data_IF_056134392545
#
_entry.id   IF_056134392545
#
_cell.length_a   1.000
_cell.length_b   1.000
_cell.length_c   1.000
_cell.angle_alpha   90.00
_cell.angle_beta   90.00
_cell.angle_gamma   90.00
#
_symmetry.space_group_name_H-M   'P 1'
#
loop_
_entity.id
_entity.type
_entity.pdbx_description
1 polymer ?
#
# COMPACT_ATOMS: atom_id res chain seq x y z
N UNK A 1 -16.03 -3.87 -25.98
CA UNK A 1 -14.35 -3.55 -25.85
C UNK A 1 -14.18 -3.60 -24.08
N UNK A 2 -13.29 -4.35 -23.68
CA UNK A 2 -13.05 -3.63 -22.31
C UNK A 2 -12.68 -2.85 -21.89
N UNK A 3 -12.59 -1.79 -20.72
CA UNK A 3 -12.10 -0.81 -20.84
C UNK A 3 -10.55 -0.92 -20.16
N UNK A 4 -9.30 0.24 -20.74
CA UNK A 4 -8.34 0.29 -20.35
C UNK A 4 -8.35 0.22 -18.58
N UNK A 5 -8.80 0.68 -17.86
CA UNK A 5 -8.94 0.25 -16.46
C UNK A 5 -9.35 -1.13 -16.08
N UNK A 6 -10.12 -1.79 -16.63
CA UNK A 6 -10.62 -3.50 -16.59
C UNK A 6 -9.95 -4.24 -17.01
N UNK A 7 -8.94 -3.99 -17.66
CA UNK A 7 -7.76 -4.76 -18.40
C UNK A 7 -6.93 -4.60 -17.59
N UNK A 8 -6.46 -3.53 -17.07
CA UNK A 8 -5.67 -3.21 -15.52
C UNK A 8 -5.85 -3.89 -14.27
N UNK A 9 -7.60 -3.98 -14.11
CA UNK A 9 -7.82 -4.48 -12.88
C UNK A 9 -7.89 -5.70 -12.92
N UNK A 10 -8.03 -6.43 -14.33
CA UNK A 10 -7.76 -8.60 -14.40
C UNK A 10 -6.32 -8.87 -14.20
N UNK A 11 -5.53 -7.87 -14.82
CA UNK A 11 -3.83 -7.85 -14.74
C UNK A 11 -3.52 -8.17 -12.97
N UNK A 12 -3.99 -6.75 -12.41
CA UNK A 12 -3.59 -7.00 -11.01
C UNK A 12 -4.13 -7.84 -10.02
N UNK A 13 -5.41 -8.39 -10.50
CA UNK A 13 -5.97 -9.72 -9.95
C UNK A 13 -4.70 -10.97 -10.00
N UNK A 14 -5.01 -11.09 -11.56
CA UNK A 14 -4.44 -12.49 -11.79
C UNK A 14 -2.79 -12.30 -11.39
N UNK A 15 -2.17 -11.24 -11.45
CA UNK A 15 -0.94 -11.18 -10.42
C UNK A 15 -1.15 -11.70 -8.62
N UNK A 16 -2.42 -11.06 -8.08
CA UNK A 16 -2.27 -10.93 -6.66
C UNK A 16 -3.02 -12.41 -6.42
N UNK A 17 -3.17 -13.34 -7.37
CA UNK A 17 -3.39 -14.78 -7.15
C UNK A 17 -2.17 -15.77 -7.06
N UNK A 18 -1.36 -15.36 -7.53
CA UNK A 18 0.22 -16.01 -7.28
C UNK A 18 1.41 -15.44 -6.84
N UNK A 19 1.34 -14.18 -6.33
CA UNK A 19 2.46 -13.23 -5.38
C UNK A 19 1.22 -12.38 -4.28
N UNK A 20 1.74 -12.65 -3.50
CA UNK A 20 1.42 -11.90 -2.08
C UNK A 20 1.20 -10.31 -1.86
N UNK A 21 2.14 -10.21 -2.28
CA UNK A 21 2.72 -8.48 -2.78
C UNK A 21 2.93 -7.90 -4.60
N UNK A 22 2.19 -7.08 -4.86
CA UNK A 22 2.42 -6.94 -6.74
C UNK A 22 2.46 -5.48 -6.93
N UNK A 23 3.70 -5.25 -7.58
CA UNK A 23 3.79 -3.76 -7.90
C UNK A 23 3.13 -3.70 -8.78
N UNK A 24 2.36 -2.34 -8.63
CA UNK A 24 1.42 -2.09 -10.03
C UNK A 24 1.77 -1.55 -11.28
N UNK A 25 3.66 -0.69 -11.23
CA UNK A 25 3.98 -0.18 -12.18
C UNK A 25 4.78 -1.87 -12.50
N UNK A 26 5.10 -2.58 -11.86
CA UNK A 26 5.74 -3.66 -12.38
C UNK A 26 5.02 -4.71 -13.27
N UNK A 27 3.55 -4.84 -12.81
CA UNK A 27 2.33 -5.63 -13.70
C UNK A 27 2.39 -4.95 -14.69
N UNK A 28 2.31 -3.53 -15.22
CA UNK A 28 1.74 -2.64 -16.18
C UNK A 28 3.03 -3.17 -17.40
N UNK A 29 4.59 -2.91 -16.62
CA UNK A 29 5.60 -3.40 -17.55
C UNK A 29 5.20 -5.00 -18.30
N UNK A 30 5.21 -5.70 -17.55
CA UNK A 30 5.21 -7.01 -17.69
C UNK A 30 3.10 -7.29 -18.64
N UNK A 31 2.73 -6.60 -18.88
CA UNK A 31 1.49 -6.31 -19.44
C UNK A 31 1.57 -5.58 -21.03
N UNK A 32 2.20 -4.64 -20.55
CA UNK A 32 2.44 -4.22 -22.10
C UNK A 32 3.65 -4.09 -22.88
N UNK A 33 4.75 -4.61 -22.08
CA UNK A 33 5.78 -5.22 -22.90
C UNK A 33 6.49 -3.67 -22.75
N UNK A 34 6.88 -3.03 -21.99
CA UNK A 34 7.23 -1.46 -22.20
C UNK A 34 6.92 -0.54 -21.25
N UNK A 35 8.07 0.65 -20.67
CA UNK A 35 7.30 1.41 -19.69
C UNK A 35 5.84 1.90 -20.37
N UNK A 36 5.11 2.04 -18.94
CA UNK A 36 3.91 2.93 -18.90
C UNK A 36 3.87 4.34 -18.75
N UNK A 37 2.80 5.16 -19.62
CA UNK A 37 2.80 6.17 -19.85
C UNK A 37 2.15 6.33 -18.14
N UNK A 38 2.35 8.13 -18.11
CA UNK A 38 1.38 8.43 -16.93
C UNK A 38 0.19 8.26 -16.67
N UNK A 39 -0.71 8.53 -17.69
CA UNK A 39 -2.26 7.84 -18.33
C UNK A 39 -2.80 6.61 -17.75
N UNK A 40 -1.46 5.62 -17.97
CA UNK A 40 -1.71 4.29 -17.80
C UNK A 40 -1.28 3.93 -16.66
N UNK A 41 -0.36 4.24 -15.91
CA UNK A 41 0.01 4.60 -14.82
C UNK A 41 -1.40 4.80 -13.74
N UNK A 42 -1.38 6.04 -14.16
CA UNK A 42 -2.83 6.75 -13.52
C UNK A 42 -4.01 5.86 -13.53
N UNK A 43 -4.38 5.30 -14.98
CA UNK A 43 -5.76 4.15 -14.65
C UNK A 43 -5.22 2.78 -13.85
N UNK A 44 -3.97 2.25 -13.90
CA UNK A 44 -4.09 1.50 -12.83
C UNK A 44 -3.48 1.34 -11.53
N UNK A 45 -3.59 2.82 -11.05
CA UNK A 45 -3.39 3.22 -9.87
C UNK A 45 -5.06 3.53 -9.03
N UNK A 46 -6.10 3.75 -10.30
CA UNK A 46 -7.66 3.78 -10.19
C UNK A 46 -8.06 2.38 -10.27
N UNK A 47 -7.77 1.47 -10.98
CA UNK A 47 -8.18 -0.29 -10.77
C UNK A 47 -7.42 -0.65 -9.50
N UNK A 48 -6.30 -0.16 -9.14
CA UNK A 48 -5.56 -0.94 -7.59
C UNK A 48 -6.95 -0.39 -6.82
N UNK A 49 -7.41 0.77 -6.62
CA UNK A 49 -7.34 1.52 -5.11
C UNK A 49 -9.30 0.63 -5.26
N UNK A 50 -9.89 0.52 -6.75
CA UNK A 50 -11.02 -0.22 -6.48
C UNK A 50 -10.75 -1.55 -5.64
N UNK A 51 -9.72 -2.69 -6.31
CA UNK A 51 -9.58 -3.59 -5.61
C UNK A 51 -9.49 -3.42 -4.07
N UNK A 52 -8.59 -2.54 -3.76
CA UNK A 52 -8.31 -2.14 -2.42
C UNK A 52 -9.95 -2.02 -1.63
N UNK A 53 -10.81 -1.05 -2.26
CA UNK A 53 -12.16 -1.10 -2.17
C UNK A 53 -13.05 -1.97 -1.58
N UNK A 54 -12.92 -2.98 -2.79
CA UNK A 54 -13.56 -4.09 -2.38
C UNK A 54 -12.93 -5.43 -1.93
N UNK A 55 -11.97 -4.46 -0.85
CA UNK A 55 -11.52 -5.62 0.41
C UNK A 55 -10.32 -6.50 0.08
N UNK A 56 -10.12 -6.91 -1.48
CA UNK A 56 -9.20 -7.97 -2.46
C UNK A 56 -7.89 -7.93 -1.72
N UNK A 57 -7.35 -6.68 -1.50
CA UNK A 57 -5.99 -6.50 -1.08
C UNK A 57 -5.80 -5.05 -0.55
N UNK A 58 -4.43 -5.08 -0.01
CA UNK A 58 -4.11 -3.49 1.03
C UNK A 58 -3.72 -2.64 -0.04
N UNK A 59 -4.01 -1.42 -0.64
CA UNK A 59 -2.84 -0.48 -0.85
C UNK A 59 -1.50 0.38 -0.33
N UNK A 60 -0.59 -0.08 -0.70
CA UNK A 60 0.44 0.45 0.00
C UNK A 60 1.51 0.92 -0.46
N UNK A 61 2.50 1.82 0.19
CA UNK A 61 3.53 2.95 -0.32
C UNK A 61 4.92 2.16 -0.05
N UNK A 62 5.63 1.69 -0.95
CA UNK A 62 6.85 1.12 -0.20
C UNK A 62 8.00 1.66 -0.97
N UNK A 63 9.20 1.46 -0.28
CA UNK A 63 10.09 1.64 -0.80
C UNK A 63 10.90 0.00 -1.54
N UNK A 64 11.70 0.38 -2.47
CA UNK A 64 12.36 -0.92 -2.83
C UNK A 64 12.97 -2.14 -2.06
N UNK A 65 13.52 -1.84 -1.03
CA UNK A 65 13.97 -2.38 -0.04
C UNK A 65 12.70 -3.28 1.13
N UNK A 66 11.56 -2.54 0.98
CA UNK A 66 10.82 -3.12 1.70
C UNK A 66 9.48 -3.98 1.01
N UNK A 67 9.92 -3.97 -0.68
CA UNK A 67 8.79 -4.72 -0.97
C UNK A 67 9.71 -6.34 -1.66
N UNK A 68 10.51 -6.13 -1.56
CA UNK A 68 11.05 -7.82 -1.47
C UNK A 68 11.08 -8.25 -2.64
N UNK A 69 11.08 -9.71 -3.36
CA UNK A 69 11.58 -10.12 -4.30
C UNK A 69 10.72 -9.34 -5.28
N UNK A 70 9.06 -8.74 -5.00
CA UNK A 70 8.77 -7.91 -5.97
C UNK A 70 8.92 -6.21 -6.34
N UNK A 71 10.11 -5.96 -5.48
CA UNK A 71 10.52 -4.60 -5.35
C UNK A 71 10.41 -4.18 -7.01
N UNK A 72 10.13 -3.01 -7.11
CA UNK A 72 10.28 -2.42 -8.83
C UNK A 72 11.30 -0.87 -8.48
N UNK A 73 12.06 -1.90 -9.34
CA UNK A 73 13.68 -0.93 -8.89
C UNK A 73 13.64 -0.12 -10.33
N UNK A 74 13.48 1.17 -10.36
CA UNK A 74 13.36 2.28 -11.44
C UNK A 74 14.79 2.46 -12.38
N UNK A 75 14.87 2.19 -13.58
CA UNK A 75 15.84 2.45 -14.29
C UNK A 75 16.55 3.76 -14.47
N UNK A 76 16.08 4.42 -14.18
CA UNK A 76 16.02 6.09 -14.13
C UNK A 76 17.18 6.01 -12.66
N UNK A 77 18.30 7.20 -13.25
CA UNK A 77 19.40 7.63 -12.40
C UNK A 77 18.82 8.48 -11.27
N UNK A 78 18.72 7.76 -10.09
CA UNK A 78 18.34 8.34 -8.85
C UNK A 78 17.18 8.43 -8.50
N UNK A 79 16.10 6.89 -9.36
CA UNK A 79 14.57 7.08 -8.58
C UNK A 79 14.99 5.57 -7.80
N UNK A 80 16.31 4.68 -8.03
CA UNK A 80 16.32 3.66 -6.96
C UNK A 80 15.98 3.57 -5.25
N UNK A 81 15.64 5.10 -4.83
CA UNK A 81 15.07 5.18 -3.04
C UNK A 81 13.74 5.84 -3.83
N UNK A 82 12.97 5.61 -4.76
CA UNK A 82 11.65 6.06 -4.41
C UNK A 82 10.66 4.84 -4.29
N UNK A 83 9.16 5.36 -3.05
CA UNK A 83 8.13 4.55 -3.13
C UNK A 83 7.25 4.28 -4.60
N UNK A 84 6.86 2.97 -3.93
CA UNK A 84 6.00 2.84 -5.42
C UNK A 84 4.58 2.66 -4.80
N UNK A 85 3.83 2.29 -5.52
CA UNK A 85 2.32 1.43 -4.87
C UNK A 85 2.44 0.00 -5.61
N UNK A 86 2.19 -0.36 -4.24
CA UNK A 86 1.67 -2.13 -4.33
C UNK A 86 0.53 -2.32 -3.87
N UNK A 87 -0.06 -3.78 -4.07
CA UNK A 87 -1.12 -4.77 -3.71
C UNK A 87 -0.45 -5.12 -2.65
N UNK A 88 -1.03 -5.74 -2.08
CA UNK A 88 -0.29 -6.42 -1.13
C UNK A 88 -1.71 -7.09 -0.21
N UNK A 89 -1.69 -8.72 0.01
CA UNK A 89 -2.41 -9.71 1.20
C UNK A 89 -1.82 -9.98 2.22
N UNK A 90 -0.03 -9.66 1.74
CA UNK A 90 0.56 -10.33 2.96
C UNK A 90 1.22 -9.12 4.03
N UNK A 91 0.47 -9.77 5.20
CA UNK A 91 -0.13 -9.54 6.24
C UNK A 91 1.49 -9.08 7.38
N UNK A 92 2.42 -9.84 6.80
CA UNK A 92 3.67 -9.30 7.51
C UNK A 92 3.90 -8.35 6.70
N UNK A 93 3.90 -7.87 5.61
CA UNK A 93 4.55 -6.14 5.31
C UNK A 93 3.54 -5.40 6.06
N UNK A 94 2.17 -5.93 6.34
CA UNK A 94 0.97 -4.80 6.80
C UNK A 94 1.23 -4.34 8.23
N UNK A 95 1.49 -5.28 9.38
CA UNK A 95 1.81 -5.53 10.75
C UNK A 95 3.55 -4.64 10.59
N UNK A 96 4.51 -5.10 9.62
CA UNK A 96 5.58 -4.84 9.95
C UNK A 96 5.77 -2.58 9.26
N UNK A 97 4.38 -2.66 8.49
CA UNK A 97 5.31 -1.42 8.04
C UNK A 97 3.58 -0.29 7.55
N UNK A 98 2.82 -0.47 9.37
CA UNK A 98 1.45 -0.31 8.73
C UNK A 98 1.17 1.33 8.83
N UNK A 99 2.28 2.35 8.70
CA UNK A 99 2.28 3.70 8.56
C UNK A 99 2.31 3.98 7.19
N UNK A 100 2.45 2.79 5.91
CA UNK A 100 2.73 3.08 4.72
C UNK A 100 1.45 2.73 4.01
N UNK A 101 0.88 2.01 4.95
CA UNK A 101 -0.99 1.71 4.39
C UNK A 101 -1.62 3.20 4.05
N UNK A 102 -1.80 3.17 2.24
CA UNK A 102 -2.91 4.53 1.99
C UNK A 102 -4.10 4.41 2.29
N UNK A 103 -4.81 2.50 1.51
CA UNK A 103 -6.29 2.46 1.32
C UNK A 103 -6.01 0.50 2.41
N UNK A 104 -7.29 0.62 3.33
CA UNK A 104 -7.94 -0.66 3.16
C UNK A 104 -8.71 -0.59 3.86
N UNK A 105 -9.24 -1.60 3.28
CA UNK A 105 -11.33 -1.96 4.14
C UNK A 105 -11.39 -2.57 5.45
N UNK A 106 -12.36 -2.37 6.47
CA UNK A 106 -12.44 -3.05 7.49
C UNK A 106 -12.22 -4.12 7.85
N UNK A 107 -12.09 -5.38 6.91
CA UNK A 107 -11.27 -6.27 6.90
C UNK A 107 -10.03 -6.56 7.15
N UNK A 108 -9.39 -5.51 6.88
CA UNK A 108 -7.84 -5.29 7.18
C UNK A 108 -7.40 -4.90 8.88
N UNK A 109 -8.39 -3.93 9.19
CA UNK A 109 -8.40 -2.95 10.83
C UNK A 109 -7.53 -3.90 11.19
N UNK A 110 -7.91 -4.94 11.91
CA UNK A 110 -7.49 -6.40 12.56
C UNK A 110 -6.13 -6.18 12.97
N UNK A 111 -5.50 -5.87 11.66
CA UNK A 111 -4.00 -6.72 11.32
C UNK A 111 -3.26 -5.61 11.01
N UNK A 112 -3.98 -4.10 11.01
CA UNK A 112 -3.44 -2.91 10.63
C UNK A 112 -3.00 -2.70 11.93
N UNK A 113 -4.08 -2.49 13.01
CA UNK A 113 -3.90 -1.92 14.34
C UNK A 113 -3.02 -3.12 15.19
N UNK A 114 -3.09 -4.29 14.65
CA UNK A 114 -2.18 -5.00 15.69
C UNK A 114 -0.71 -4.59 15.11
N UNK A 115 0.01 -4.10 14.10
CA UNK A 115 0.87 -3.96 13.70
C UNK A 115 1.45 -2.15 14.27
N UNK A 116 0.29 -1.36 14.36
CA UNK A 116 0.00 -0.18 15.02
C UNK A 116 0.83 -0.59 16.22
N UNK A 117 0.07 -1.33 17.00
CA UNK A 117 0.22 -1.88 18.27
C UNK A 117 1.82 -2.11 18.63
N UNK A 118 2.09 -3.07 17.69
CA UNK A 118 3.58 -3.84 17.85
C UNK A 118 4.93 -2.20 17.87
N UNK A 119 4.40 -1.97 16.79
CA UNK A 119 5.12 -0.05 16.18
C UNK A 119 5.14 0.27 17.83
N UNK A 120 3.97 0.88 18.08
CA UNK A 120 3.75 1.56 19.74
C UNK A 120 5.39 0.87 20.63
N UNK A 121 5.07 -0.39 20.72
CA UNK A 121 5.28 -0.93 21.72
C UNK A 121 7.18 -1.26 21.55
N UNK A 122 7.47 -1.43 20.01
CA UNK A 122 8.85 -1.04 19.94
C UNK A 122 9.27 0.80 19.88
N UNK A 123 8.60 1.18 19.37
CA UNK A 123 9.05 2.69 20.02
C UNK A 123 9.18 3.22 21.62
N UNK A 124 8.38 2.49 22.46
CA UNK A 124 8.15 2.59 24.21
C UNK A 124 9.72 1.84 24.39
N UNK A 125 9.56 0.64 23.99
CA UNK A 125 11.11 -0.18 24.57
C UNK A 125 12.21 0.06 23.90
N UNK A 126 12.46 1.14 22.83
CA UNK A 126 13.63 1.74 22.41
C UNK A 126 13.86 3.05 22.80
N UNK A 127 14.93 3.70 23.26
CA UNK A 127 15.28 4.82 24.25
C UNK A 127 15.31 5.55 22.82
N UNK A 128 15.90 5.76 21.70
CA UNK A 128 16.34 6.44 20.74
C UNK A 128 15.07 6.72 20.05
N UNK A 129 14.06 5.91 19.75
CA UNK A 129 12.73 5.60 18.83
C UNK A 129 11.73 6.68 19.46
N UNK A 130 12.03 6.40 21.09
CA UNK A 130 11.47 7.11 21.92
C UNK A 130 11.47 8.65 22.46
N UNK A 131 13.07 8.81 22.15
CA UNK A 131 13.28 10.18 22.09
C UNK A 131 13.04 10.88 20.87
N UNK A 132 13.26 10.15 19.27
CA UNK A 132 12.68 10.94 17.82
C UNK A 132 11.21 10.45 18.14
N UNK A 133 10.71 9.85 18.33
CA UNK A 133 9.07 9.94 18.36
C UNK A 133 8.10 10.35 19.82
N UNK A 134 8.42 11.66 19.97
CA UNK A 134 7.92 11.97 21.52
C UNK A 134 6.68 12.05 21.25
N UNK A 135 5.35 11.16 21.95
CA UNK A 135 4.42 11.38 22.07
C UNK A 135 3.10 10.76 20.67
N UNK A 136 3.82 10.11 19.95
CA UNK A 136 3.71 8.91 19.08
C UNK A 136 2.73 8.08 20.04
N UNK A 137 1.17 7.60 18.96
CA UNK A 137 0.11 6.49 19.32
C UNK A 137 -0.42 6.00 18.39
N UNK A 138 -0.33 4.81 18.75
CA UNK A 138 -1.04 4.26 18.01
C UNK A 138 -2.58 4.61 17.80
N UNK A 139 -3.19 4.73 16.65
CA UNK A 139 -4.66 4.86 16.33
C UNK A 139 -5.12 3.98 15.95
N UNK A 140 -5.93 3.59 16.80
CA UNK A 140 -7.55 2.27 15.75
C UNK A 140 -7.59 3.00 14.41
N UNK A 141 -7.76 2.21 13.31
CA UNK A 141 -8.40 2.50 11.89
C UNK A 141 -9.87 2.71 11.67
N UNK A 142 -10.38 2.55 12.74
CA UNK A 142 -11.63 2.35 12.93
C UNK A 142 -12.01 4.59 13.16
N UNK A 143 -11.57 4.55 14.60
CA UNK A 143 -11.35 5.89 14.74
C UNK A 143 -11.23 6.66 14.35
N UNK A 144 -9.37 6.66 13.23
CA UNK A 144 -8.78 7.30 11.96
C UNK A 144 -10.10 7.68 10.91
N UNK A 145 -10.52 6.57 10.74
CA UNK A 145 -11.59 6.65 9.34
C UNK A 145 -12.86 7.48 9.97
N UNK A 146 -13.31 7.08 11.29
CA UNK A 146 -14.63 8.01 11.76
C UNK A 146 -14.14 9.27 12.01
N UNK A 147 -13.02 9.76 12.73
CA UNK A 147 -12.41 11.36 12.31
C UNK A 147 -12.53 11.82 11.22
N UNK A 148 -11.98 10.95 9.97
CA UNK A 148 -12.04 11.65 8.37
C UNK A 148 -12.99 11.78 7.80
N UNK A 149 -14.05 10.74 8.35
CA UNK A 149 -15.82 11.30 8.44
C UNK A 149 -15.85 12.57 8.65
N UNK A 150 -16.00 12.25 9.94
CA UNK A 150 -16.25 13.39 10.53
C UNK A 150 -16.09 15.08 10.09
N UNK A 151 -14.73 15.09 9.75
CA UNK A 151 -13.45 16.54 9.15
C UNK A 151 -14.34 16.44 7.84
N UNK A 152 -14.76 15.39 6.94
CA UNK A 152 -15.10 16.03 5.35
C UNK A 152 -16.63 16.36 5.85
N UNK A 153 -17.18 15.75 6.89
CA UNK A 153 -18.71 16.18 7.02
C UNK A 153 -18.98 18.02 7.34
N UNK A 154 -17.51 18.23 7.89
CA UNK A 154 -17.58 19.34 8.71
C UNK A 154 -16.88 20.31 7.24
N UNK A 155 -16.62 19.84 6.05
CA UNK A 155 -15.97 21.28 5.13
C UNK A 155 -16.88 21.05 3.63
#
# INVERSE_FOLDING_TARGET
MTSMTETFRQALQNALATRNTVSIRNTLIELLERDPSKGEVSAANKAARRIAEDGDAVLISLLPDQAGADAYVPTARGAARRESNYLTVDEKIIKDLPCRVELATEKWDAVIDEGMRLTQQKIESDPMLSALLPGWKAEPRAEERARRTAEAAAS
#
